data_IF_238275690845
#
_entry.id   IF_238275690845
#
_cell.length_a   1.000
_cell.length_b   1.000
_cell.length_c   1.000
_cell.angle_alpha   90.00
_cell.angle_beta   90.00
_cell.angle_gamma   90.00
#
_symmetry.space_group_name_H-M   'P 1'
#
loop_
_entity.id
_entity.type
_entity.pdbx_description
1 polymer ?
#
# COMPACT_ATOMS: atom_id res chain seq x y z
N UNK A 1 19.65 -5.80 3.58
CA UNK A 1 18.68 -4.98 3.49
C UNK A 1 17.55 -5.09 2.08
N UNK A 2 16.49 -5.66 2.31
CA UNK A 2 15.96 -5.74 1.56
C UNK A 2 15.18 -4.64 0.60
N UNK A 3 15.21 -4.42 -0.91
CA UNK A 3 15.01 -3.38 -1.47
C UNK A 3 13.60 -3.08 -1.11
N UNK A 4 12.90 -1.74 -0.62
CA UNK A 4 11.73 -0.90 -0.26
C UNK A 4 10.84 -1.87 -1.55
N UNK A 5 10.93 -1.43 -2.51
CA UNK A 5 9.52 -1.93 -3.48
C UNK A 5 9.56 -3.31 -3.62
N UNK A 6 10.40 -4.36 -3.33
CA UNK A 6 9.78 -5.51 -2.96
C UNK A 6 9.02 -6.13 -1.46
N UNK A 7 9.26 -5.57 -0.37
CA UNK A 7 8.90 -5.01 0.62
C UNK A 7 7.09 -4.50 0.36
N UNK A 8 7.19 -3.47 -0.15
CA UNK A 8 6.20 -2.53 -0.59
C UNK A 8 4.83 -3.32 -1.20
N UNK A 9 5.80 -4.42 -2.38
CA UNK A 9 4.75 -5.21 -3.11
C UNK A 9 3.97 -6.41 -2.24
N UNK A 10 5.12 -7.03 -1.70
CA UNK A 10 4.83 -8.06 -0.65
C UNK A 10 3.65 -7.76 0.23
N UNK A 11 3.91 -6.77 0.75
CA UNK A 11 3.15 -6.20 1.43
C UNK A 11 1.34 -6.03 0.91
N UNK A 12 1.30 -5.28 -0.09
CA UNK A 12 0.11 -5.17 -1.04
C UNK A 12 -0.39 -6.17 -1.60
N UNK A 13 0.49 -7.30 -2.19
CA UNK A 13 0.06 -8.33 -2.71
C UNK A 13 -1.25 -8.95 -1.52
N UNK A 14 -0.31 -8.84 0.08
CA UNK A 14 -1.46 -9.34 1.17
C UNK A 14 -3.00 -8.89 1.43
N UNK A 15 -3.08 -8.15 0.60
CA UNK A 15 -4.62 -7.52 0.45
C UNK A 15 -5.45 -7.98 -0.44
N UNK A 16 -4.80 -8.77 -1.33
CA UNK A 16 -5.76 -9.16 -3.01
C UNK A 16 -6.25 -10.60 -2.64
N UNK A 17 -7.24 -11.53 -3.01
CA UNK A 17 -7.72 -12.62 -2.62
C UNK A 17 -7.02 -13.52 -3.58
N UNK A 18 -6.27 -13.25 -4.69
CA UNK A 18 -5.55 -13.91 -5.47
C UNK A 18 -4.46 -13.41 -5.61
N UNK A 19 -3.04 -13.95 -5.00
CA UNK A 19 -1.65 -13.59 -4.89
C UNK A 19 -1.12 -14.05 -6.64
N UNK A 20 -1.61 -14.93 -7.28
CA UNK A 20 -0.92 -15.55 -8.12
C UNK A 20 -2.10 -14.76 -9.73
N UNK A 21 -2.98 -13.60 -9.51
CA UNK A 21 -3.46 -13.21 -10.54
C UNK A 21 -3.08 -11.83 -10.68
N UNK A 22 -2.60 -11.49 -11.94
CA UNK A 22 -2.02 -9.79 -11.78
C UNK A 22 -3.80 -9.28 -11.83
N UNK A 23 -3.30 -8.21 -11.03
CA UNK A 23 -5.11 -7.29 -10.31
C UNK A 23 -4.91 -6.31 -11.33
N UNK A 24 -6.27 -5.70 -11.54
CA UNK A 24 -6.41 -4.45 -12.29
C UNK A 24 -5.19 -3.22 -11.71
N UNK A 25 -5.60 -2.11 -12.81
CA UNK A 25 -4.22 -1.32 -12.28
C UNK A 25 -5.00 -0.60 -11.12
N UNK A 26 -6.09 -0.42 -10.79
CA UNK A 26 -6.42 0.29 -10.22
C UNK A 26 -6.49 -0.11 -8.58
N UNK A 27 -6.74 -1.39 -8.33
CA UNK A 27 -6.97 -2.17 -7.49
C UNK A 27 -5.22 -2.14 -6.98
N UNK A 28 -4.50 -2.59 -7.88
CA UNK A 28 -3.05 -2.35 -7.79
C UNK A 28 -2.29 -1.27 -7.25
N UNK A 29 -3.08 0.04 -7.68
CA UNK A 29 -2.30 0.96 -7.13
C UNK A 29 -3.17 1.64 -6.10
N UNK A 30 -4.62 0.81 -5.75
CA UNK A 30 -5.40 1.55 -4.47
C UNK A 30 -4.12 0.28 -3.05
N UNK A 31 -3.80 -1.04 -3.52
CA UNK A 31 -3.29 -1.86 -2.56
C UNK A 31 -1.98 -1.04 -2.34
N UNK A 32 -1.09 -0.35 -3.01
CA UNK A 32 0.16 0.17 -3.03
C UNK A 32 -0.27 1.69 -2.24
N UNK A 33 -1.28 2.36 -2.43
CA UNK A 33 -1.67 3.19 -1.22
C UNK A 33 -1.92 3.27 0.14
N UNK A 34 -2.14 2.19 -0.11
CA UNK A 34 -3.09 1.50 1.69
C UNK A 34 -1.21 1.42 2.60
N UNK A 35 -0.32 0.53 1.20
CA UNK A 35 0.81 0.55 2.12
C UNK A 35 1.56 1.76 2.34
N UNK A 36 2.04 2.39 1.35
CA UNK A 36 2.38 4.11 1.99
C UNK A 36 1.90 4.28 2.89
N UNK A 37 0.59 4.46 3.11
CA UNK A 37 -0.07 5.14 4.34
C UNK A 37 0.09 4.46 5.81
N UNK A 38 0.04 3.04 5.53
CA UNK A 38 -0.28 2.05 6.79
C UNK A 38 1.56 2.07 7.40
N UNK A 39 2.39 2.02 6.16
CA UNK A 39 4.00 2.43 6.36
C UNK A 39 4.44 3.45 7.01
N UNK A 40 3.88 4.72 6.50
CA UNK A 40 4.44 6.15 7.27
C UNK A 40 3.63 6.45 7.97
N UNK A 41 2.42 5.77 8.79
CA UNK A 41 2.10 5.89 9.67
C UNK A 41 2.19 5.41 10.86
N UNK A 42 2.73 3.93 10.85
CA UNK A 42 3.82 3.65 11.70
C UNK A 42 4.87 3.98 12.26
N UNK A 43 5.30 5.38 11.53
CA UNK A 43 6.75 6.10 11.72
C UNK A 43 6.38 7.33 12.22
N UNK A 44 4.90 7.82 12.80
CA UNK A 44 4.07 8.79 13.18
C UNK A 44 4.41 9.95 12.15
N UNK A 45 4.43 9.73 10.54
CA UNK A 45 4.14 10.34 9.52
C UNK A 45 2.73 10.20 8.67
N UNK A 46 2.02 11.36 9.26
CA UNK A 46 0.45 11.27 8.72
C UNK A 46 0.43 11.69 7.28
N UNK A 47 0.90 12.66 6.71
CA UNK A 47 0.89 13.09 5.51
C UNK A 47 0.18 12.40 4.55
N UNK A 48 0.31 10.97 4.63
CA UNK A 48 -0.30 9.85 3.07
C UNK A 48 -1.78 10.03 3.95
N UNK A 49 -1.53 9.65 5.60
CA UNK A 49 -3.23 9.18 5.71
C UNK A 49 -3.80 10.70 6.16
N UNK A 50 -3.60 11.97 5.52
CA UNK A 50 -4.16 12.85 5.42
C UNK A 50 -4.98 12.82 4.19
N UNK A 51 -4.46 12.65 2.83
CA UNK A 51 -4.92 12.46 1.60
C UNK A 51 -5.22 11.47 1.08
N UNK A 52 -4.94 9.76 1.86
CA UNK A 52 -5.63 8.95 0.74
C UNK A 52 -6.90 8.59 0.20
N UNK A 53 -7.71 8.94 1.11
CA UNK A 53 -8.97 8.81 0.87
C UNK A 53 -9.88 9.77 -1.10
N UNK A 54 -8.87 10.72 -0.74
CA UNK A 54 -8.79 11.54 -2.33
C UNK A 54 -8.23 10.90 -3.19
N UNK A 55 -7.17 10.35 -2.76
CA UNK A 55 -6.56 9.61 -3.82
C UNK A 55 -7.30 8.36 -4.22
N UNK A 56 -7.40 7.25 -3.10
CA UNK A 56 -8.28 6.17 -3.46
C UNK A 56 -9.54 6.24 -3.92
N UNK A 57 -10.50 7.53 -3.82
CA UNK A 57 -11.73 7.70 -4.64
C UNK A 57 -11.64 7.74 -6.21
N UNK A 58 -10.81 8.38 -6.86
CA UNK A 58 -10.51 8.29 -8.16
C UNK A 58 -9.92 7.16 -8.91
N UNK A 59 -9.41 6.42 -8.05
CA UNK A 59 -9.48 4.52 -8.12
C UNK A 59 -10.97 4.03 -8.35
N UNK A 60 -11.51 4.45 -7.17
CA UNK A 60 -12.71 3.80 -7.75
C UNK A 60 -13.94 4.32 -8.03
N UNK A 61 -13.32 5.70 -8.46
CA UNK A 61 -14.49 6.33 -9.99
C UNK A 61 -13.81 5.55 -10.97
N UNK A 62 -12.84 5.76 -11.68
CA UNK A 62 -12.23 4.70 -12.68
C UNK A 62 -12.70 3.12 -12.77
N UNK A 63 -12.43 2.85 -11.89
CA UNK A 63 -13.09 1.22 -11.36
C UNK A 63 -13.89 0.65 -10.08
N UNK A 64 -15.21 1.32 -9.95
CA UNK A 64 -15.83 0.40 -8.80
C UNK A 64 -15.68 -0.81 -8.44
N UNK A 65 -15.29 -1.84 -9.51
CA UNK A 65 -14.96 -3.11 -9.19
C UNK A 65 -13.76 -3.73 -8.82
N UNK A 66 -12.96 -2.44 -8.22
CA UNK A 66 -11.72 -3.13 -7.90
C UNK A 66 -11.58 -3.35 -6.26
N UNK A 67 -12.90 -3.29 -5.25
CA UNK A 67 -13.09 -4.17 -4.54
C UNK A 67 -13.31 -5.64 -4.22
N UNK A 68 -13.85 -5.79 -5.32
CA UNK A 68 -13.90 -6.99 -6.03
C UNK A 68 -13.02 -8.51 -5.92
N UNK A 69 -11.53 -7.16 -5.81
CA UNK A 69 -10.30 -8.02 -6.18
C UNK A 69 -9.51 -7.81 -4.42
N UNK A 70 -10.05 -7.78 -3.36
CA UNK A 70 -9.62 -7.50 -2.10
C UNK A 70 -10.01 -8.53 -1.49
N UNK A 71 -9.68 -8.45 -0.12
CA UNK A 71 -10.28 -9.83 0.68
C UNK A 71 -11.46 -8.62 1.35
N UNK A 72 -11.07 -7.18 1.97
CA UNK A 72 -12.19 -6.91 2.42
C UNK A 72 -11.84 -5.13 1.67
N UNK A 73 -13.08 -4.50 2.09
CA UNK A 73 -13.16 -2.99 1.27
C UNK A 73 -13.70 -2.38 2.89
N UNK A 74 -12.90 -2.69 4.26
CA UNK A 74 -12.62 -2.09 5.05
C UNK A 74 -11.33 -1.13 5.28
N UNK A 75 -11.57 -0.09 5.11
CA UNK A 75 -10.11 0.82 4.81
C UNK A 75 -9.38 0.86 6.15
N UNK A 76 -10.21 0.51 7.37
CA UNK A 76 -9.74 1.03 8.87
C UNK A 76 -8.45 -0.68 8.91
N UNK A 77 -9.56 -1.84 8.50
CA UNK A 77 -8.96 -3.09 8.92
C UNK A 77 -7.45 -3.30 8.42
N UNK A 78 -7.86 -2.81 6.41
CA UNK A 78 -6.36 -2.98 5.55
C UNK A 78 -5.71 -2.25 6.62
N UNK A 79 -6.08 -0.95 7.19
CA UNK A 79 -4.40 0.18 7.57
C UNK A 79 -4.09 -0.38 8.75
N UNK A 80 -4.74 -1.14 9.55
CA UNK A 80 -4.61 -1.71 10.75
C UNK A 80 -3.90 -3.12 10.81
N UNK A 81 -3.71 -3.68 9.66
CA UNK A 81 -3.42 -5.21 9.70
C UNK A 81 -2.15 -4.91 9.20
N UNK A 82 -1.90 -4.12 7.79
CA UNK A 82 -0.79 -3.23 7.18
C UNK A 82 0.52 -2.86 8.55
N UNK A 83 -0.40 -2.12 9.61
CA UNK A 83 0.36 -1.51 10.62
C UNK A 83 0.89 -2.82 11.41
N UNK A 84 0.13 -3.74 11.66
CA UNK A 84 0.82 -5.10 12.50
C UNK A 84 1.82 -5.81 11.82
N UNK A 85 1.67 -5.96 10.63
CA UNK A 85 2.75 -6.33 9.39
C UNK A 85 3.78 -5.59 9.41
N UNK A 86 3.79 -4.65 9.25
CA UNK A 86 5.06 -4.13 9.29
C UNK A 86 6.22 -3.92 10.56
N UNK A 87 4.87 -4.01 11.99
CA UNK A 87 5.53 -3.72 13.43
C UNK A 87 5.86 -5.64 13.50
N UNK A 88 5.94 -6.28 13.13
CA UNK A 88 6.00 -7.56 13.34
C UNK A 88 7.24 -7.89 12.34
N UNK A 89 7.52 -7.58 11.57
CA UNK A 89 8.35 -8.29 10.06
C UNK A 89 9.47 -7.22 9.93
N UNK A 90 9.02 -5.93 10.59
CA UNK A 90 10.25 -5.05 10.10
C UNK A 90 9.81 -3.17 10.65
N UNK A 91 9.92 -4.03 12.53
CA UNK A 91 10.07 -3.14 13.76
C UNK A 91 10.97 -2.14 13.38
N UNK A 92 12.27 -2.21 13.66
CA UNK A 92 12.99 -1.25 13.45
C UNK A 92 13.24 -0.65 11.58
N UNK A 93 12.69 -0.72 10.68
CA UNK A 93 12.58 -0.26 9.86
C UNK A 93 12.49 1.62 9.67
N UNK A 94 13.26 2.35 9.72
CA UNK A 94 12.97 3.95 10.12
C UNK A 94 12.85 4.62 8.44
N UNK A 95 12.67 3.71 7.33
CA UNK A 95 12.62 4.34 6.18
C UNK A 95 11.50 4.79 5.97
N UNK A 96 11.55 6.41 5.11
CA UNK A 96 10.27 6.51 4.90
C UNK A 96 9.92 7.03 3.39
N UNK A 97 8.68 6.39 2.97
CA UNK A 97 8.26 6.69 1.76
C UNK A 97 8.02 8.03 1.36
N UNK A 98 8.68 8.13 0.15
CA UNK A 98 8.06 9.47 -0.57
C UNK A 98 7.49 9.28 -1.80
N UNK A 99 7.93 8.34 -2.46
CA UNK A 99 6.90 7.82 -3.76
C UNK A 99 6.51 6.45 -3.99
N UNK A 100 5.02 5.99 -3.70
CA UNK A 100 5.01 4.70 -4.31
C UNK A 100 3.83 3.99 -4.65
N UNK A 101 3.90 3.74 -6.23
CA UNK A 101 3.40 3.67 -7.37
C UNK A 101 3.96 2.44 -8.42
N UNK A 102 3.47 2.20 -9.48
CA UNK A 102 3.31 1.72 -10.60
C UNK A 102 4.45 2.52 -11.81
N UNK A 103 5.52 2.14 -12.50
CA UNK A 103 6.14 2.80 -13.48
C UNK A 103 6.19 1.42 -14.54
N UNK A 104 5.29 2.02 -15.43
CA UNK A 104 4.88 0.73 -16.61
C UNK A 104 3.86 -0.08 -15.39
N UNK A 105 4.68 -1.90 -15.74
CA UNK A 105 4.58 -3.11 -15.03
C UNK A 105 5.52 -2.92 -13.99
N UNK A 106 6.10 -2.10 -13.15
CA UNK A 106 6.63 -2.50 -11.96
C UNK A 106 6.49 -1.57 -10.86
N UNK A 107 6.14 -2.24 -9.88
CA UNK A 107 6.52 -1.32 -8.56
C UNK A 107 7.75 -0.40 -8.10
N UNK A 108 7.58 0.79 -8.40
CA UNK A 108 8.48 1.81 -8.05
C UNK A 108 8.07 2.47 -7.02
N UNK A 109 9.00 2.70 -5.51
CA UNK A 109 9.22 2.96 -4.41
C UNK A 109 10.59 3.83 -4.19
N UNK A 110 10.34 5.03 -3.74
CA UNK A 110 11.63 5.66 -3.14
C UNK A 110 11.37 6.19 -1.59
N UNK A 111 12.39 6.22 -1.39
CA UNK A 111 12.43 6.75 0.29
C UNK A 111 13.13 7.45 0.97
N UNK A 112 13.62 8.00 1.74
CA UNK A 112 14.79 8.68 2.48
C UNK A 112 14.67 7.51 3.95
N UNK A 113 15.78 7.66 4.62
CA UNK A 113 16.23 8.06 5.66
C UNK A 113 16.03 9.10 6.45
N UNK A 114 15.66 8.85 7.96
CA UNK A 114 14.97 9.56 9.13
C UNK A 114 16.18 10.41 9.24
#
# INVERSE_FOLDING_TARGET
>A
MQKMSAIVKDMAMTLLKSRDSVPSGEAAHAALLFVHVAWNKSLGNDDAYRNYQMILNRFEESNPALWNEFITSDHEAILADLARYKEEYYPDDPRVIVVCGMREENVHVEWTDQ
#
